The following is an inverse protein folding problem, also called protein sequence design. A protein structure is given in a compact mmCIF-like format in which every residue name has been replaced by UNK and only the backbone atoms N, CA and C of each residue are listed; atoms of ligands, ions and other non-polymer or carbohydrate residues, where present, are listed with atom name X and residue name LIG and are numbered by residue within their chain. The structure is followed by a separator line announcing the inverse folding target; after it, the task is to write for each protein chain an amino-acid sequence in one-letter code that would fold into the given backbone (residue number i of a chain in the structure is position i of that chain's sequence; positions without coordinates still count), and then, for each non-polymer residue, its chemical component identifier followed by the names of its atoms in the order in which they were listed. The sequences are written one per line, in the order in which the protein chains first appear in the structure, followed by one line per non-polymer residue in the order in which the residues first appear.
data_IF_830246999946
#
_entry.id   IF_830246999946
#
_cell.length_a   1.000
_cell.length_b   1.000
_cell.length_c   1.000
_cell.angle_alpha   90.00
_cell.angle_beta   90.00
_cell.angle_gamma   90.00
#
_symmetry.space_group_name_H-M   'P 1'
#
loop_
_entity.id
_entity.type
_entity.pdbx_description
1 polymer ?
#
# COMPACT_ATOMS: atom_id res chain seq x y z
N UNK A 1 -10.22 11.47 13.94
CA UNK A 1 -8.90 11.31 13.21
C UNK A 1 -7.48 10.95 13.80
N UNK A 2 -6.97 10.25 13.31
CA UNK A 2 -5.22 10.25 13.68
C UNK A 2 -4.46 11.11 13.29
N UNK A 3 -3.07 11.00 14.10
CA UNK A 3 -2.21 11.77 13.49
C UNK A 3 -1.44 11.43 12.34
N UNK A 4 -1.56 10.18 12.24
CA UNK A 4 -1.33 9.56 10.96
C UNK A 4 -2.33 10.00 9.59
N UNK A 5 -3.12 10.15 9.88
CA UNK A 5 -4.51 11.04 8.69
C UNK A 5 -3.80 12.23 8.52
N UNK A 6 -3.84 13.12 9.60
CA UNK A 6 -3.29 14.69 9.18
C UNK A 6 -2.00 14.73 8.23
N UNK A 7 -0.89 13.89 9.19
CA UNK A 7 0.33 13.54 8.12
C UNK A 7 0.61 12.94 6.71
N UNK A 8 -0.90 12.00 6.26
CA UNK A 8 -1.17 11.61 5.09
C UNK A 8 -1.50 12.71 4.56
N UNK A 9 -2.70 13.28 4.49
CA UNK A 9 -3.00 14.91 4.03
C UNK A 9 -2.55 15.52 3.79
N UNK A 10 -1.60 16.24 4.70
CA UNK A 10 -0.40 16.81 4.33
C UNK A 10 0.71 16.55 3.43
N UNK A 11 0.91 15.33 3.15
CA UNK A 11 2.02 14.85 2.27
C UNK A 11 1.05 14.59 0.79
N UNK A 12 -0.29 14.11 0.75
CA UNK A 12 -1.15 14.79 -0.61
C UNK A 12 -0.82 15.72 -0.90
N UNK A 13 -1.16 16.55 -0.14
CA UNK A 13 -1.33 18.17 -0.33
C UNK A 13 0.02 18.40 -0.96
N UNK A 14 1.24 18.24 0.00
CA UNK A 14 2.26 18.90 -0.75
C UNK A 14 3.04 18.03 -1.77
N UNK A 15 2.53 16.80 -2.06
CA UNK A 15 2.50 16.35 -3.82
C UNK A 15 2.07 16.89 -4.49
N UNK A 16 0.39 17.28 -4.42
CA UNK A 16 0.27 18.51 -5.70
C UNK A 16 0.69 19.36 -5.85
N UNK A 17 0.90 19.77 -4.94
CA UNK A 17 1.32 21.45 -4.69
C UNK A 17 2.93 21.76 -5.57
N UNK A 18 3.91 21.06 -5.03
CA UNK A 18 4.97 20.95 -5.35
C UNK A 18 5.92 19.63 -5.97
N UNK A 19 5.31 18.69 -6.87
CA UNK A 19 5.37 17.39 -7.04
C UNK A 19 5.50 17.65 -8.98
N UNK A 20 6.03 16.65 -9.41
CA UNK A 20 6.16 16.80 -10.51
C UNK A 20 5.07 15.45 -11.49
N UNK A 21 4.67 16.55 -13.11
CA UNK A 21 4.09 15.29 -13.35
C UNK A 21 4.53 14.89 -14.52
N UNK A 22 4.14 13.68 -14.82
CA UNK A 22 4.66 13.34 -15.75
C UNK A 22 3.85 12.85 -17.17
N UNK A 23 3.61 14.45 -17.34
CA UNK A 23 2.57 14.72 -18.91
C UNK A 23 3.74 14.48 -20.12
N UNK A 24 5.05 14.67 -19.85
CA UNK A 24 6.11 14.85 -21.06
C UNK A 24 6.25 13.43 -20.89
N UNK A 25 6.25 12.47 -20.52
CA UNK A 25 6.32 10.84 -20.95
C UNK A 25 4.71 10.26 -21.35
N UNK A 26 5.30 8.99 -22.25
CA UNK A 26 3.94 8.06 -22.61
C UNK A 26 3.72 7.05 -21.54
N UNK A 27 2.62 7.27 -21.22
CA UNK A 27 2.39 6.42 -20.38
C UNK A 27 1.47 5.19 -20.43
N UNK A 28 1.53 4.00 -19.44
CA UNK A 28 0.62 2.56 -20.50
C UNK A 28 -0.41 2.87 -19.78
N UNK A 29 -0.84 3.72 -18.34
CA UNK A 29 -2.38 3.14 -17.91
C UNK A 29 -2.94 4.32 -18.46
N UNK A 30 -3.88 4.34 -19.19
CA UNK A 30 -5.58 4.80 -19.61
C UNK A 30 -6.38 5.05 -18.68
N UNK A 31 -7.62 6.02 -18.80
CA UNK A 31 -8.75 6.20 -18.29
C UNK A 31 -9.96 5.46 -18.64
N UNK A 32 -10.85 5.26 -18.73
CA UNK A 32 -11.99 4.77 -19.14
C UNK A 32 -12.21 5.15 -21.01
N UNK A 33 -12.04 6.56 -21.17
CA UNK A 33 -12.28 7.13 -22.09
C UNK A 33 -11.00 7.56 -23.25
N UNK A 34 -10.23 6.32 -22.92
CA UNK A 34 -8.62 6.30 -23.61
C UNK A 34 -7.74 7.47 -23.37
N UNK A 35 -7.79 8.29 -22.31
CA UNK A 35 -7.20 9.48 -22.14
C UNK A 35 -5.37 8.92 -21.12
N UNK A 36 -4.76 9.32 -21.40
CA UNK A 36 -3.15 8.95 -20.65
C UNK A 36 -3.72 9.16 -19.06
N UNK A 37 -3.74 8.21 -18.10
CA UNK A 37 -3.71 8.92 -17.21
C UNK A 37 -2.11 8.97 -16.38
N UNK A 38 -2.02 10.20 -16.59
CA UNK A 38 -0.38 11.09 -16.14
C UNK A 38 -0.28 10.52 -14.28
N UNK A 39 0.79 10.62 -13.65
CA UNK A 39 0.38 10.82 -12.40
C UNK A 39 1.54 12.04 -11.07
N UNK A 40 1.39 12.54 -10.40
CA UNK A 40 2.07 13.57 -10.11
C UNK A 40 3.26 12.52 -8.92
N UNK A 41 4.63 13.05 -8.50
CA UNK A 41 5.49 12.35 -8.09
C UNK A 41 6.49 13.35 -7.43
N UNK A 42 6.47 12.90 -6.24
CA UNK A 42 7.86 13.43 -5.62
C UNK A 42 8.64 12.57 -4.88
N UNK A 43 9.71 12.73 -5.04
CA UNK A 43 11.05 12.11 -4.91
C UNK A 43 11.21 12.76 -3.50
N UNK A 44 10.87 11.21 -2.30
CA UNK A 44 11.64 11.31 -1.06
C UNK A 44 10.13 12.33 -0.07
N UNK A 45 9.96 11.54 1.03
CA UNK A 45 9.06 12.16 2.01
C UNK A 45 9.61 11.44 3.58
N UNK A 46 10.02 12.65 4.66
CA UNK A 46 10.10 11.98 5.62
C UNK A 46 8.87 12.32 6.91
N UNK A 47 8.76 11.12 6.95
CA UNK A 47 7.17 10.90 8.45
C UNK A 47 7.71 10.80 9.90
N UNK A 48 7.43 11.17 10.54
CA UNK A 48 8.01 10.90 12.04
C UNK A 48 6.87 10.72 12.67
N UNK A 49 6.56 10.06 13.54
CA UNK A 49 5.17 8.74 13.96
C UNK A 49 6.08 8.59 15.95
N UNK A 50 5.51 9.57 16.83
CA UNK A 50 5.18 9.36 18.32
C UNK A 50 4.86 8.03 18.66
N UNK A 51 5.08 7.38 18.90
CA UNK A 51 4.68 5.99 19.20
C UNK A 51 4.21 6.05 20.76
N UNK A 52 4.74 7.20 21.60
CA UNK A 52 4.12 6.76 22.77
C UNK A 52 2.48 7.60 22.90
N UNK A 53 2.11 8.72 22.29
CA UNK A 53 1.16 9.35 21.75
C UNK A 53 0.23 8.48 21.13
N UNK A 54 0.67 7.76 20.18
CA UNK A 54 -0.36 7.51 19.19
C UNK A 54 0.04 5.89 18.07
N UNK A 55 -0.75 4.81 17.98
CA UNK A 55 0.29 3.96 17.09
C UNK A 55 -0.30 4.65 15.41
N UNK A 56 0.41 4.80 14.31
CA UNK A 56 0.29 5.34 13.47
C UNK A 56 -0.63 4.98 12.37
N UNK A 57 -2.15 4.45 12.89
CA UNK A 57 -3.10 4.06 11.59
C UNK A 57 -4.20 4.98 11.14
N UNK A 58 -3.81 4.51 9.90
CA UNK A 58 -4.62 5.85 9.05
C UNK A 58 -6.43 5.18 9.53
N UNK A 59 -7.42 6.02 9.73
CA UNK A 59 -8.50 5.78 9.84
C UNK A 59 -9.64 6.76 8.40
N UNK A 60 -8.91 7.14 7.80
CA UNK A 60 -9.66 7.85 6.51
C UNK A 60 -10.81 7.15 5.84
N UNK A 61 -10.35 5.57 5.73
CA UNK A 61 -11.14 4.65 5.54
C UNK A 61 -10.88 3.36 6.36
N UNK A 62 -11.76 2.52 6.41
CA UNK A 62 -11.49 1.27 7.02
C UNK A 62 -10.33 0.48 6.45
N UNK A 63 -9.60 0.24 8.12
CA UNK A 63 -8.24 -0.86 7.90
C UNK A 63 -8.44 -1.97 8.39
N UNK A 64 -8.15 -2.98 7.31
CA UNK A 64 -8.13 -4.26 7.95
C UNK A 64 -6.82 -4.98 8.85
N UNK A 65 -6.50 -4.65 9.95
CA UNK A 65 -5.61 -4.51 10.65
C UNK A 65 -5.24 -5.78 11.10
N UNK A 66 -6.57 -6.73 11.43
CA UNK A 66 -6.26 -7.94 11.28
C UNK A 66 -5.54 -8.62 11.04
N UNK A 67 -6.40 -8.71 9.37
CA UNK A 67 -5.29 -8.86 8.23
C UNK A 67 -4.09 -9.19 7.71
N UNK A 68 -3.86 -7.84 8.40
CA UNK A 68 -2.58 -7.51 7.83
C UNK A 68 -1.42 -7.97 8.90
N UNK A 69 -2.01 -8.14 10.67
CA UNK A 69 -1.43 -8.93 11.70
C UNK A 69 -0.98 -10.41 11.37
N UNK A 70 -1.61 -10.91 10.60
CA UNK A 70 -2.34 -12.21 10.24
C UNK A 70 -0.78 -12.53 9.24
N UNK A 71 -0.87 -11.57 8.19
CA UNK A 71 0.06 -11.66 7.17
C UNK A 71 1.24 -11.28 7.64
N UNK A 72 2.05 -10.24 8.23
CA UNK A 72 3.15 -10.68 9.03
C UNK A 72 3.45 -11.24 10.19
N UNK A 73 2.86 -12.19 10.56
CA UNK A 73 2.94 -13.60 11.25
C UNK A 73 3.10 -14.48 10.48
N UNK A 74 2.95 -14.55 9.37
CA UNK A 74 2.68 -15.76 8.52
C UNK A 74 4.11 -15.70 7.50
N UNK A 75 4.95 -14.00 7.45
CA UNK A 75 5.84 -13.93 6.74
C UNK A 75 6.64 -13.87 7.84
N UNK A 76 6.99 -13.41 8.58
CA UNK A 76 8.17 -13.14 10.07
C UNK A 76 8.51 -14.34 10.70
N UNK A 77 7.02 -14.71 11.19
CA UNK A 77 7.43 -15.64 12.75
C UNK A 77 7.23 -17.38 12.17
N UNK A 78 6.41 -17.08 11.15
CA UNK A 78 6.04 -18.57 10.35
C UNK A 78 6.82 -18.43 9.38
N UNK A 79 7.76 -17.84 8.38
CA UNK A 79 8.21 -17.83 7.76
C UNK A 79 8.47 -18.39 6.54
N UNK A 80 6.55 -18.61 5.97
CA UNK A 80 6.35 -19.37 4.72
C UNK A 80 5.93 -18.93 3.80
N UNK A 81 6.00 -19.03 2.77
CA UNK A 81 5.80 -18.30 1.65
C UNK A 81 4.28 -19.73 0.70
N UNK A 82 4.17 -20.18 1.61
CA UNK A 82 2.61 -20.63 1.29
C UNK A 82 1.53 -20.12 1.73
N UNK A 83 0.68 -19.99 0.89
CA UNK A 83 -0.55 -18.96 1.20
C UNK A 83 -1.57 -20.00 2.07
N UNK A 84 -0.91 -21.04 1.98
CA UNK A 84 -2.76 -22.18 2.57
C UNK A 84 -1.98 -22.31 4.49
N UNK A 85 -1.04 -21.42 4.97
CA UNK A 85 -0.02 -21.23 6.26
C UNK A 85 -0.92 -19.83 6.58
N UNK A 86 -1.49 -18.94 5.40
CA UNK A 86 -2.00 -18.19 6.07
C UNK A 86 -3.44 -18.45 6.74
N UNK A 87 -3.77 -17.35 7.26
CA UNK A 87 -5.35 -17.94 8.36
C UNK A 87 -6.27 -17.13 7.28
N UNK A 88 -6.06 -16.20 6.24
CA UNK A 88 -6.94 -15.00 5.44
C UNK A 88 -6.73 -15.69 3.91
N UNK A 89 -7.84 -15.23 3.03
CA UNK A 89 -7.64 -15.54 2.03
C UNK A 89 -7.37 -14.62 1.01
N UNK A 90 -6.65 -13.35 1.09
CA UNK A 90 -6.05 -12.38 0.07
C UNK A 90 -5.47 -12.50 -0.61
N UNK A 91 -4.34 -13.77 -0.79
CA UNK A 91 -3.60 -13.99 -1.52
C UNK A 91 -4.03 -15.06 -2.61
N UNK A 92 -5.48 -15.65 -2.51
CA UNK A 92 -5.53 -16.90 -3.02
C UNK A 92 -5.76 -16.74 -4.57
N UNK A 93 -6.14 -15.88 -5.30
CA UNK A 93 -6.26 -15.43 -6.50
C UNK A 93 -4.70 -15.39 -7.36
N UNK A 94 -3.51 -15.40 -6.45
CA UNK A 94 -2.56 -15.33 -6.89
C UNK A 94 -1.40 -16.45 -6.85
N UNK A 95 -1.44 -17.10 -6.56
CA UNK A 95 -1.34 -19.03 -6.26
C UNK A 95 -1.40 -19.82 -6.55
N UNK A 96 -0.72 -20.72 -6.94
CA UNK A 96 -1.45 -21.51 -7.58
C UNK A 96 -1.97 -22.67 -7.02
N UNK A 97 -2.40 -24.00 -7.05
CA UNK A 97 -2.82 -25.59 -6.15
C UNK A 97 -2.37 -25.53 -4.91
N UNK A 98 -1.06 -25.43 -5.25
CA UNK A 98 -0.22 -26.14 -4.27
C UNK A 98 0.11 -24.71 -3.30
N UNK A 99 -0.45 -23.40 -2.88
CA UNK A 99 -0.26 -22.50 -2.41
C UNK A 99 0.57 -21.79 -2.78
N UNK A 100 1.33 -22.06 -3.64
CA UNK A 100 2.84 -21.19 -3.65
C UNK A 100 2.63 -19.66 -4.48
N UNK A 101 3.20 -18.61 -4.31
CA UNK A 101 2.72 -17.09 -5.04
C UNK A 101 3.14 -16.91 -6.33
N UNK A 102 3.11 -16.82 -7.57
CA UNK A 102 3.12 -16.83 -8.51
C UNK A 102 4.35 -15.59 -8.39
N UNK A 103 4.40 -14.66 -7.76
CA UNK A 103 4.80 -13.89 -7.92
C UNK A 103 6.27 -13.77 -7.30
N UNK A 104 6.80 -15.53 -6.76
CA UNK A 104 8.23 -15.68 -6.44
C UNK A 104 8.97 -16.47 -7.34
N UNK A 105 8.14 -16.62 -9.01
CA UNK A 105 9.09 -17.33 -10.11
C UNK A 105 9.81 -16.19 -10.81
#
# INVERSE_FOLDING_TARGET
MSRADEIFKANCRDILDSGVWDTDLTVRPHWEDGTPAHTVKKFGLVNRYNLQEEFPILTLRRTYFKTCIDELLWIWQQKSNNIHDLRGHIWDSWADETGLSLIHI
#
